data_IF_121981019399
#
_entry.id   IF_121981019399
#
_cell.length_a   1.000
_cell.length_b   1.000
_cell.length_c   1.000
_cell.angle_alpha   90.00
_cell.angle_beta   90.00
_cell.angle_gamma   90.00
#
_symmetry.space_group_name_H-M   'P 1'
#
loop_
_entity.id
_entity.type
_entity.pdbx_description
1 polymer ?
#
# COMPACT_ATOMS: atom_id res chain seq x y z
N UNK A 1 7.10 -36.66 36.59
CA UNK A 1 7.73 -35.99 36.00
C UNK A 1 7.68 -35.60 34.75
N UNK A 2 8.28 -34.47 34.37
CA UNK A 2 7.66 -33.86 33.19
C UNK A 2 6.67 -34.02 32.08
N UNK A 3 5.80 -33.79 31.24
CA UNK A 3 6.17 -32.28 30.68
C UNK A 3 4.78 -31.47 30.62
N UNK A 4 4.68 -29.92 31.13
CA UNK A 4 3.53 -29.53 30.53
C UNK A 4 3.69 -29.54 29.12
N UNK A 5 2.85 -29.63 28.19
CA UNK A 5 2.76 -28.59 26.82
C UNK A 5 3.16 -27.38 26.42
N UNK A 6 3.78 -26.64 26.56
CA UNK A 6 4.33 -25.53 25.99
C UNK A 6 3.43 -25.23 24.52
N UNK A 7 2.41 -25.33 25.28
CA UNK A 7 1.39 -24.41 23.83
C UNK A 7 1.90 -22.96 23.74
N UNK A 8 3.16 -22.85 23.84
CA UNK A 8 3.70 -21.52 23.81
C UNK A 8 4.17 -21.37 22.05
N UNK A 9 2.63 -20.43 21.42
CA UNK A 9 3.12 -20.16 20.41
C UNK A 9 4.52 -19.36 20.46
N UNK A 10 5.27 -19.55 19.45
CA UNK A 10 6.59 -18.79 19.27
C UNK A 10 6.11 -17.12 18.90
N UNK A 11 6.07 -16.66 19.70
CA UNK A 11 6.02 -15.26 19.15
C UNK A 11 6.83 -14.58 18.33
N UNK A 12 8.58 -15.30 18.04
CA UNK A 12 8.97 -14.40 17.04
C UNK A 12 9.29 -14.96 15.38
N UNK A 13 7.88 -15.97 15.32
CA UNK A 13 7.50 -16.85 14.33
C UNK A 13 5.70 -16.24 13.83
N UNK A 14 5.45 -16.08 12.37
CA UNK A 14 4.60 -15.17 12.16
C UNK A 14 4.11 -16.34 10.43
N UNK A 15 2.61 -16.93 10.31
CA UNK A 15 2.65 -17.43 9.16
C UNK A 15 2.59 -16.60 8.00
N UNK A 16 3.47 -17.03 7.12
CA UNK A 16 3.29 -15.89 5.37
C UNK A 16 2.14 -16.56 4.30
N UNK A 17 1.36 -16.28 4.41
CA UNK A 17 0.59 -16.28 2.98
C UNK A 17 1.48 -16.96 2.08
N UNK A 18 2.25 -15.84 1.48
CA UNK A 18 3.06 -15.92 0.12
C UNK A 18 3.95 -16.91 0.26
N UNK A 19 4.37 -17.48 0.86
CA UNK A 19 5.81 -18.43 1.25
C UNK A 19 4.67 -19.28 2.00
N UNK A 20 3.64 -19.64 2.15
CA UNK A 20 2.71 -21.06 2.65
C UNK A 20 3.41 -21.46 4.30
N UNK A 21 4.67 -20.74 4.42
CA UNK A 21 5.39 -21.30 5.56
C UNK A 21 5.36 -20.18 7.11
N UNK A 22 5.72 -20.65 8.02
CA UNK A 22 6.01 -19.75 9.32
C UNK A 22 7.57 -19.13 9.45
N UNK A 23 7.68 -18.27 9.16
CA UNK A 23 9.03 -16.99 8.89
C UNK A 23 8.90 -15.79 10.18
N UNK A 24 10.31 -15.57 10.22
CA UNK A 24 10.66 -14.88 11.48
C UNK A 24 9.72 -12.92 11.55
N UNK A 25 8.98 -13.28 12.24
CA UNK A 25 7.97 -11.71 12.69
C UNK A 25 8.33 -10.63 12.21
N UNK A 26 10.05 -10.29 12.41
CA UNK A 26 10.60 -9.44 11.83
C UNK A 26 10.60 -9.23 10.40
N UNK A 27 10.77 -9.90 9.53
CA UNK A 27 10.57 -9.99 8.46
C UNK A 27 9.95 -9.03 7.69
N UNK A 28 10.48 -8.29 6.87
CA UNK A 28 10.23 -6.98 5.98
C UNK A 28 8.36 -7.22 5.19
N UNK A 29 8.42 -8.55 5.04
CA UNK A 29 7.30 -9.03 4.50
C UNK A 29 5.95 -8.58 5.14
N UNK A 30 6.13 -8.44 6.86
CA UNK A 30 4.91 -8.13 7.72
C UNK A 30 4.76 -6.42 7.62
N UNK A 31 5.97 -5.97 7.69
CA UNK A 31 5.39 -4.47 7.39
C UNK A 31 5.29 -3.84 6.07
N UNK A 32 5.39 -4.73 4.61
CA UNK A 32 4.73 -4.62 3.96
C UNK A 32 3.06 -4.86 4.10
N UNK A 33 2.65 -5.66 4.29
CA UNK A 33 1.69 -6.37 4.40
C UNK A 33 0.40 -5.61 4.77
N UNK A 34 1.15 -5.11 6.29
CA UNK A 34 0.51 -4.14 7.28
C UNK A 34 0.27 -2.70 6.43
N UNK A 35 1.69 -2.12 5.81
CA UNK A 35 1.40 -1.01 5.49
C UNK A 35 0.35 -1.00 3.93
N UNK A 36 0.33 -2.17 3.64
CA UNK A 36 -1.03 -1.71 2.55
C UNK A 36 -1.89 -1.69 2.86
N UNK A 37 -2.42 -2.84 4.09
CA UNK A 37 -4.06 -2.92 4.84
C UNK A 37 -4.42 -1.12 5.52
N UNK A 38 -2.82 -0.29 6.45
CA UNK A 38 -2.71 0.64 6.34
C UNK A 38 -3.79 1.71 5.14
N UNK A 39 -3.05 1.53 4.02
CA UNK A 39 -3.94 2.47 2.92
C UNK A 39 -4.96 2.02 2.53
N UNK A 40 -5.72 0.97 2.41
CA UNK A 40 -6.72 0.33 2.20
C UNK A 40 -7.57 0.62 3.27
N UNK A 41 -7.55 0.54 4.47
CA UNK A 41 -8.09 1.78 5.44
C UNK A 41 -8.20 2.15 5.38
N UNK A 42 -7.12 3.53 5.17
CA UNK A 42 -7.32 5.32 4.85
C UNK A 42 -8.08 5.38 3.74
N UNK A 43 -7.46 4.73 2.35
CA UNK A 43 -9.07 4.47 1.41
C UNK A 43 -10.45 4.56 1.80
N UNK A 44 -10.70 3.48 2.67
CA UNK A 44 -11.93 3.32 3.26
C UNK A 44 -12.64 4.57 3.96
N UNK A 45 -11.50 5.00 5.01
CA UNK A 45 -12.30 6.82 5.48
C UNK A 45 -12.04 7.44 4.30
N UNK A 46 -11.55 7.83 3.73
CA UNK A 46 -11.32 9.18 2.99
C UNK A 46 -12.91 8.48 1.72
N UNK A 47 -13.48 7.29 1.62
CA UNK A 47 -14.64 6.82 1.11
C UNK A 47 -15.61 7.39 1.78
N UNK A 48 -15.16 7.06 3.38
CA UNK A 48 -16.28 7.45 3.61
C UNK A 48 -16.57 8.88 3.95
N UNK A 49 -15.78 9.91 3.97
CA UNK A 49 -16.27 11.20 4.04
C UNK A 49 -17.41 11.79 2.71
N UNK A 50 -17.59 10.70 1.51
CA UNK A 50 -18.62 11.54 0.56
C UNK A 50 -18.57 11.98 -0.51
N UNK A 51 -17.20 12.42 -0.59
CA UNK A 51 -16.33 13.24 -1.37
C UNK A 51 -16.06 12.43 -2.58
N UNK A 52 -16.15 12.63 -3.77
CA UNK A 52 -15.48 11.79 -4.58
C UNK A 52 -15.03 10.53 -4.51
N UNK A 53 -16.34 10.02 -4.28
CA UNK A 53 -15.97 8.42 -3.59
C UNK A 53 -15.84 7.20 -4.81
N UNK A 54 -16.38 7.41 -6.11
CA UNK A 54 -16.15 6.37 -7.79
C UNK A 54 -14.63 6.70 -7.62
N UNK A 55 -13.63 8.07 -7.57
CA UNK A 55 -12.62 8.40 -7.97
C UNK A 55 -11.55 7.70 -6.81
N UNK A 56 -12.04 7.72 -5.56
CA UNK A 56 -11.25 7.09 -4.34
C UNK A 56 -11.59 5.20 -4.24
N UNK A 57 -12.64 5.05 -4.78
CA UNK A 57 -12.63 3.72 -4.75
C UNK A 57 -11.89 3.08 -6.03
N UNK A 58 -11.57 3.85 -6.80
CA UNK A 58 -10.74 3.04 -8.11
C UNK A 58 -9.38 3.43 -7.71
N UNK A 59 -9.17 4.28 -7.29
CA UNK A 59 -7.39 3.91 -6.86
C UNK A 59 -7.37 3.10 -5.39
N UNK A 60 -8.44 2.22 -4.33
CA UNK A 60 -8.24 1.03 -3.88
C UNK A 60 -8.88 0.15 -4.47
N UNK A 61 -9.51 0.25 -5.73
CA UNK A 61 -8.73 -0.87 -7.01
C UNK A 61 -8.01 -0.94 -7.43
N UNK A 62 -6.90 -0.08 -7.71
CA UNK A 62 -5.91 0.13 -7.68
C UNK A 62 -4.98 -0.56 -7.08
N UNK A 63 -5.18 -0.25 -6.03
CA UNK A 63 -3.90 -0.75 -4.66
C UNK A 63 -4.06 -1.81 -4.22
N UNK A 64 -5.57 -2.71 -4.35
CA UNK A 64 -5.46 -3.78 -4.44
C UNK A 64 -5.63 -5.08 -5.25
N UNK A 65 -5.24 -4.25 -6.61
CA UNK A 65 -4.50 -4.92 -7.91
C UNK A 65 -3.29 -5.10 -7.80
N UNK A 66 -2.94 -4.51 -6.99
CA UNK A 66 -1.32 -4.32 -7.09
C UNK A 66 -0.73 -5.31 -5.69
N UNK A 67 -1.62 -5.01 -4.54
CA UNK A 67 -1.52 -6.32 -3.37
C UNK A 67 -1.67 -7.66 -4.01
N UNK A 68 -2.49 -7.57 -4.81
CA UNK A 68 -2.72 -9.29 -5.10
C UNK A 68 -1.70 -9.70 -6.32
N UNK A 69 -1.28 -8.60 -6.83
CA UNK A 69 0.07 -8.67 -7.99
C UNK A 69 0.94 -9.65 -7.69
N UNK A 70 1.36 -9.76 -6.24
CA UNK A 70 2.66 -10.01 -5.36
C UNK A 70 2.01 -11.94 -5.20
N UNK A 71 0.77 -12.06 -4.97
CA UNK A 71 0.69 -13.37 -4.82
C UNK A 71 0.40 -14.14 -6.32
N UNK A 72 -0.25 -13.49 -7.31
CA UNK A 72 -0.17 -13.59 -8.69
C UNK A 72 -0.13 -12.89 -9.80
N UNK A 73 0.90 -12.67 -10.71
CA UNK A 73 1.89 -12.20 -11.32
C UNK A 73 1.17 -11.75 -12.76
N UNK A 74 -0.52 -12.61 -12.61
CA UNK A 74 -1.21 -12.37 -13.97
C UNK A 74 -2.42 -11.30 -13.48
N UNK A 75 -2.31 -10.30 -12.33
CA UNK A 75 -3.21 -10.00 -11.66
C UNK A 75 -2.77 -8.25 -11.82
N UNK A 76 -2.66 -7.64 -13.04
CA UNK A 76 -2.35 -6.57 -13.77
C UNK A 76 -3.51 -5.95 -13.62
N UNK A 77 -3.07 -4.61 -13.56
CA UNK A 77 -3.81 -3.04 -13.92
C UNK A 77 -4.42 -3.41 -15.27
N UNK A 78 -5.55 -2.33 -15.56
CA UNK A 78 -6.06 -2.23 -16.80
C UNK A 78 -5.08 -0.71 -17.48
N UNK A 79 -5.30 -0.81 -18.78
CA UNK A 79 -4.99 -0.59 -19.74
C UNK A 79 -5.43 1.35 -19.51
N UNK A 80 -6.62 1.63 -19.16
CA UNK A 80 -6.92 2.88 -18.54
C UNK A 80 -6.21 3.24 -17.19
N UNK A 81 -6.58 2.00 -15.98
CA UNK A 81 -5.35 2.27 -15.17
C UNK A 81 -4.04 2.89 -15.14
N UNK A 82 -3.25 2.10 -15.75
CA UNK A 82 -1.56 2.33 -16.35
C UNK A 82 -1.62 4.12 -17.06
N UNK A 83 -2.36 4.17 -18.11
CA UNK A 83 -2.70 5.17 -18.82
C UNK A 83 -2.71 6.27 -17.77
N UNK A 84 -4.07 6.35 -16.77
CA UNK A 84 -3.77 7.48 -15.71
C UNK A 84 -2.57 7.60 -14.68
N UNK A 85 -2.22 6.54 -14.60
CA UNK A 85 -1.10 6.66 -13.27
C UNK A 85 0.41 7.35 -13.79
N UNK A 86 0.44 6.81 -15.74
CA UNK A 86 1.67 7.25 -16.05
C UNK A 86 1.66 8.72 -16.29
N UNK A 87 0.72 9.31 -16.08
CA UNK A 87 0.61 11.29 -16.20
C UNK A 87 0.66 11.55 -15.27
N UNK A 88 1.20 11.06 -13.65
CA UNK A 88 1.59 11.61 -12.05
C UNK A 88 2.89 11.51 -11.79
N UNK A 89 3.30 13.35 -12.08
CA UNK A 89 4.28 14.03 -11.86
C UNK A 89 4.26 14.47 -10.08
N UNK A 90 5.61 14.04 -9.14
CA UNK A 90 5.33 15.04 -7.97
C UNK A 90 5.24 16.53 -7.98
N UNK A 91 4.28 17.11 -6.92
CA UNK A 91 4.23 18.01 -6.96
C UNK A 91 3.90 18.69 -5.76
N UNK A 92 4.66 19.70 -5.12
CA UNK A 92 5.20 20.40 -3.94
C UNK A 92 3.70 20.67 -3.18
N UNK A 93 3.44 20.43 -2.37
CA UNK A 93 2.24 21.01 -1.46
C UNK A 93 2.56 21.80 -0.15
N UNK A 94 1.88 22.25 -0.03
CA UNK A 94 2.14 23.08 1.76
C UNK A 94 1.33 22.18 2.72
N UNK A 95 1.42 21.32 3.28
CA UNK A 95 1.01 20.21 4.20
C UNK A 95 0.22 20.92 6.10
N UNK A 96 1.10 21.88 5.92
CA UNK A 96 0.49 22.59 7.17
C UNK A 96 -1.06 23.63 6.31
N UNK A 97 -0.51 24.24 5.19
CA UNK A 97 -1.81 25.09 4.79
C UNK A 97 -3.06 24.05 4.58
N UNK A 98 -2.49 22.72 3.91
CA UNK A 98 -3.67 21.93 3.33
C UNK A 98 -4.51 21.15 4.66
N UNK A 99 -3.92 20.83 5.95
CA UNK A 99 -4.17 19.93 7.14
C UNK A 99 -5.12 21.47 7.82
N UNK A 100 -4.32 22.47 8.16
CA UNK A 100 -5.08 23.46 8.79
C UNK A 100 -7.08 23.98 7.98
N UNK A 101 -6.87 23.64 6.96
CA UNK A 101 -7.91 23.93 5.95
C UNK A 101 -9.13 22.79 6.20
N UNK A 102 -8.80 21.78 7.12
CA UNK A 102 -9.46 21.02 7.79
C UNK A 102 -10.31 19.58 6.44
N UNK A 103 -9.64 19.71 5.52
CA UNK A 103 -10.16 18.68 4.54
C UNK A 103 -9.88 17.46 4.50
N UNK A 104 -11.08 16.94 5.50
CA UNK A 104 -10.53 15.26 5.96
C UNK A 104 -10.41 14.58 5.10
N UNK A 105 -10.72 14.64 4.05
CA UNK A 105 -10.77 13.35 2.49
C UNK A 105 -9.54 13.41 2.12
N UNK A 106 -8.74 14.89 1.85
CA UNK A 106 -7.05 14.82 1.57
C UNK A 106 -6.16 14.08 2.31
N UNK A 107 -6.71 14.56 4.05
CA UNK A 107 -5.83 13.82 5.32
C UNK A 107 -5.79 12.30 5.08
N UNK A 108 -6.69 11.25 4.69
CA UNK A 108 -6.83 10.22 4.34
C UNK A 108 -6.21 9.82 3.54
N UNK A 109 -6.30 10.73 2.14
CA UNK A 109 -5.51 10.42 1.08
C UNK A 109 -4.18 10.68 1.17
N UNK A 110 -3.65 11.52 2.02
CA UNK A 110 -1.77 11.77 2.49
C UNK A 110 -1.59 10.77 3.20
N UNK A 111 -2.10 9.96 4.34
CA UNK A 111 -2.12 9.39 4.84
C UNK A 111 -2.25 7.56 3.74
N UNK A 112 -3.05 7.56 2.99
CA UNK A 112 -2.90 6.74 2.09
C UNK A 112 -1.67 6.47 1.56
N UNK A 113 -0.84 7.76 1.14
CA UNK A 113 -0.04 7.76 0.05
C UNK A 113 1.51 7.47 0.96
N UNK A 114 1.11 7.69 2.28
CA UNK A 114 2.56 7.78 2.85
C UNK A 114 2.60 6.41 3.37
N UNK A 115 1.42 5.29 3.44
CA UNK A 115 1.37 3.85 3.64
C UNK A 115 1.60 3.09 2.36
N UNK A 116 1.31 3.66 1.12
CA UNK A 116 1.87 2.87 0.06
C UNK A 116 3.36 3.22 -0.20
N UNK A 117 4.09 4.32 -0.08
CA UNK A 117 5.41 4.64 -0.24
C UNK A 117 6.57 4.07 0.71
N UNK A 118 5.93 3.35 2.48
CA UNK A 118 6.18 2.46 2.98
C UNK A 118 5.87 1.37 2.56
N UNK A 119 4.75 0.95 1.73
CA UNK A 119 4.83 -0.66 1.17
C UNK A 119 5.76 -0.64 0.17
N UNK A 120 5.99 0.28 -0.98
CA UNK A 120 7.12 0.04 -1.71
C UNK A 120 8.81 -0.18 -1.34
N UNK A 121 8.61 0.75 -0.36
CA UNK A 121 10.09 0.64 0.62
C UNK A 121 10.37 -0.82 0.99
N UNK A 122 9.68 -1.32 1.35
CA UNK A 122 9.37 -2.62 2.03
C UNK A 122 9.98 -3.39 0.90
N UNK A 123 9.04 -3.34 0.05
CA UNK A 123 9.01 -4.23 -1.13
C UNK A 123 10.62 -4.27 -1.80
N UNK A 124 10.84 -3.03 -1.62
CA UNK A 124 12.57 -3.18 -2.61
C UNK A 124 13.60 -3.55 -1.32
N UNK A 125 13.41 -3.86 -0.35
CA UNK A 125 13.78 -4.72 0.60
C UNK A 125 13.59 -6.13 0.31
N UNK A 126 12.55 -6.62 0.64
CA UNK A 126 11.54 -8.19 0.48
C UNK A 126 12.30 -8.83 -0.95
N UNK A 127 12.38 -7.64 -1.97
CA UNK A 127 13.00 -8.32 -3.31
C UNK A 127 14.57 -8.56 -3.42
N UNK A 128 14.96 -8.18 -2.25
CA UNK A 128 16.78 -8.57 -2.29
C UNK A 128 16.53 -10.18 -1.54
N UNK A 129 15.53 -10.32 -0.93
CA UNK A 129 15.61 -11.74 -0.53
C UNK A 129 15.42 -12.56 -1.45
N UNK A 130 16.24 -14.22 -1.71
CA UNK A 130 15.98 -14.96 -2.23
C UNK A 130 14.70 -15.94 -2.40
N UNK A 131 14.06 -15.88 -1.08
CA UNK A 131 12.54 -16.40 -0.86
C UNK A 131 11.41 -15.42 -1.30
N UNK A 132 11.90 -14.44 -1.60
CA UNK A 132 10.73 -13.31 -2.12
C UNK A 132 10.76 -12.95 -3.42
N UNK A 133 12.35 -13.18 -4.11
CA UNK A 133 12.53 -12.64 -5.13
C UNK A 133 11.54 -12.80 -6.80
N UNK A 134 11.15 -14.27 -6.52
CA UNK A 134 10.37 -14.62 -7.46
C UNK A 134 9.03 -13.63 -7.36
N UNK A 135 8.28 -13.57 -6.27
CA UNK A 135 6.95 -12.95 -6.41
C UNK A 135 7.14 -11.77 -6.44
N UNK A 136 7.68 -10.68 -6.45
CA UNK A 136 8.40 -9.06 -6.28
C UNK A 136 8.59 -8.47 -8.00
N UNK A 137 7.56 -8.50 -8.63
CA UNK A 137 7.62 -8.31 -10.30
C UNK A 137 8.32 -6.42 -9.95
N UNK A 138 8.69 -6.37 -11.29
CA UNK A 138 9.34 -4.78 -11.56
C UNK A 138 8.03 -3.51 -11.98
N UNK A 139 7.10 -4.53 -12.61
CA UNK A 139 6.09 -4.39 -12.63
C UNK A 139 4.95 -3.36 -11.41
N UNK A 140 5.13 -4.19 -10.47
CA UNK A 140 4.08 -4.26 -8.99
C UNK A 140 4.93 -3.22 -8.29
N UNK A 141 6.08 -3.08 -8.35
CA UNK A 141 6.90 -1.49 -7.65
C UNK A 141 6.98 -0.23 -8.29
N UNK A 142 6.95 -0.30 -10.28
CA UNK A 142 6.65 0.25 -10.58
C UNK A 142 5.36 1.37 -10.36
N UNK A 143 4.61 0.07 -10.42
CA UNK A 143 2.64 0.95 -10.24
C UNK A 143 2.12 0.96 -9.20
N UNK A 144 3.00 0.69 -7.68
CA UNK A 144 2.86 1.04 -6.69
C UNK A 144 3.78 2.65 -6.44
N UNK A 145 4.59 2.70 -6.87
CA UNK A 145 4.91 3.59 -7.06
C UNK A 145 4.52 4.99 -7.99
N UNK A 146 3.39 4.63 -8.88
CA UNK A 146 2.99 6.07 -9.72
C UNK A 146 1.57 6.01 -8.89
N UNK A 147 1.10 4.76 -8.26
CA UNK A 147 -0.38 5.13 -7.60
C UNK A 147 -0.19 5.66 -6.07
N UNK A 148 1.09 5.67 -5.46
CA UNK A 148 1.56 6.40 -4.60
C UNK A 148 1.73 8.26 -4.96
N UNK A 149 2.53 7.96 -5.55
CA UNK A 149 2.21 10.15 -6.24
C UNK A 149 0.66 9.74 -6.58
N UNK A 150 -0.05 9.42 -7.27
CA UNK A 150 -1.12 9.86 -8.04
C UNK A 150 -1.89 10.19 -6.85
N UNK A 151 -2.01 9.04 -6.17
CA UNK A 151 -2.91 9.50 -4.62
C UNK A 151 -2.71 10.66 -3.92
N UNK A 152 -1.01 10.96 -4.03
CA UNK A 152 -1.09 12.32 -2.97
C UNK A 152 -1.32 13.48 -4.06
N UNK A 153 -1.27 13.63 -5.06
CA UNK A 153 -1.64 14.67 -6.49
C UNK A 153 -3.11 14.98 -6.31
N UNK A 154 -3.73 13.88 -5.97
CA UNK A 154 -5.37 13.80 -5.59
C UNK A 154 -5.84 14.34 -4.52
N UNK A 155 -5.01 13.64 -3.29
CA UNK A 155 -5.29 14.76 -2.33
C UNK A 155 -4.73 16.41 -2.04
N UNK A 156 -3.68 16.99 -3.11
CA UNK A 156 -3.48 18.12 -3.31
C UNK A 156 -4.68 18.66 -4.31
N UNK A 157 -5.44 18.19 -5.07
CA UNK A 157 -6.79 18.39 -6.43
C UNK A 157 -7.41 19.66 -6.01
N UNK A 158 -7.81 20.06 -4.45
CA UNK A 158 -8.07 21.52 -4.09
C UNK A 158 -7.28 22.65 -4.39
N UNK A 159 -5.69 22.27 -4.81
CA UNK A 159 -5.17 23.69 -4.35
C UNK A 159 -4.94 24.03 -5.12
N UNK A 160 -5.11 23.77 -6.83
CA UNK A 160 -5.05 24.04 -8.17
C UNK A 160 -5.08 25.59 -7.92
N UNK A 161 -4.73 26.47 -7.64
CA UNK A 161 -5.04 27.68 -8.39
C UNK A 161 -5.85 28.66 -7.59
#
# INVERSE_FOLDING_TARGET
>A
MDSGSENSEDVNKRFCDLLGEFIENSSPYFQYDSSMKLAFSCFGLAISTGIRIDATRELLEMADKLYQNISDSDTVLSDEHRKKLNHADDVWLDMKAKMSAGDIRASHLLAAHAHLADALNYLTIIKKDKNFSEFISDYNMKYLSKLSVFVYREAIGHVML
#
